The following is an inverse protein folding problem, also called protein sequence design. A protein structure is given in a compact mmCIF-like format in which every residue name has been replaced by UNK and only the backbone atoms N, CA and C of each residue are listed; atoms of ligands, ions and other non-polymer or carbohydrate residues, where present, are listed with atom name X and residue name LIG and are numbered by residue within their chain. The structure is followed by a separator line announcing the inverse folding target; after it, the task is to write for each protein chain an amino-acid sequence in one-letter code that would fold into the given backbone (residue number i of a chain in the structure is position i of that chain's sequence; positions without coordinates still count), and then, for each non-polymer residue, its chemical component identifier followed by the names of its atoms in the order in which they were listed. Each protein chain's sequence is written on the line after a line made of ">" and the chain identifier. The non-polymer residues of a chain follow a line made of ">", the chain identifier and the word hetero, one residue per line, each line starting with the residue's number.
data_IF_798973007464
#
_entry.id   IF_798973007464
#
_cell.length_a   1.000
_cell.length_b   1.000
_cell.length_c   1.000
_cell.angle_alpha   90.00
_cell.angle_beta   90.00
_cell.angle_gamma   90.00
#
_symmetry.space_group_name_H-M   'P 1'
#
loop_
_entity.id
_entity.type
_entity.pdbx_description
1 polymer ?
#
# COMPACT_ATOMS: atom_id res chain seq x y z
N UNK A 1 52.01 3.72 -96.19
CA UNK A 1 51.76 2.39 -96.41
C UNK A 1 51.58 1.79 -94.99
N UNK A 2 50.26 0.81 -95.45
CA UNK A 2 49.47 -0.18 -94.59
C UNK A 2 49.00 -0.01 -93.09
N UNK A 3 47.91 -0.26 -92.54
CA UNK A 3 46.61 -0.32 -92.43
C UNK A 3 46.93 -1.76 -91.92
N UNK A 4 45.89 -1.92 -90.80
CA UNK A 4 45.73 -2.74 -89.74
C UNK A 4 44.19 -2.54 -88.97
N UNK A 5 43.46 -2.95 -89.05
CA UNK A 5 41.69 -2.80 -88.13
C UNK A 5 42.66 -4.18 -87.46
N UNK A 6 41.85 -4.41 -86.66
CA UNK A 6 40.39 -4.66 -85.88
C UNK A 6 39.82 -4.94 -84.68
N UNK A 7 39.16 -4.60 -84.28
CA UNK A 7 38.25 -5.46 -83.86
C UNK A 7 38.01 -5.75 -82.07
N UNK A 8 37.35 -5.36 -81.19
CA UNK A 8 35.84 -5.84 -80.78
C UNK A 8 35.91 -6.06 -79.40
N UNK A 9 35.08 -6.08 -78.78
CA UNK A 9 34.57 -6.84 -77.76
C UNK A 9 34.31 -6.27 -76.46
N UNK A 10 33.03 -5.58 -76.51
CA UNK A 10 32.48 -5.11 -75.13
C UNK A 10 32.58 -6.37 -74.21
N UNK A 11 32.78 -6.18 -72.62
CA UNK A 11 32.80 -7.14 -71.78
C UNK A 11 32.23 -6.21 -71.14
N UNK A 12 30.35 -5.94 -71.18
CA UNK A 12 29.97 -5.93 -69.97
C UNK A 12 29.77 -6.52 -68.66
N UNK A 13 30.63 -5.94 -67.32
CA UNK A 13 30.76 -6.83 -65.93
C UNK A 13 29.81 -5.85 -65.49
N UNK A 14 28.36 -6.27 -65.51
CA UNK A 14 27.19 -6.28 -64.67
C UNK A 14 27.95 -6.74 -63.53
N UNK A 15 28.03 -5.99 -62.58
CA UNK A 15 28.45 -6.20 -61.11
C UNK A 15 27.16 -5.90 -60.15
N UNK A 16 25.79 -6.83 -60.36
CA UNK A 16 25.23 -6.51 -59.46
C UNK A 16 25.61 -6.54 -57.74
N UNK A 17 25.73 -5.83 -57.17
CA UNK A 17 25.87 -5.32 -55.44
C UNK A 17 24.38 -5.81 -54.94
N UNK A 18 23.97 -6.93 -54.61
CA UNK A 18 23.17 -7.30 -53.08
C UNK A 18 22.92 -6.55 -52.12
N UNK A 19 22.15 -6.14 -52.15
CA UNK A 19 21.63 -5.15 -51.07
C UNK A 19 21.77 -5.79 -49.76
N UNK A 20 22.97 -5.79 -48.58
CA UNK A 20 23.27 -6.20 -47.23
C UNK A 20 21.98 -6.24 -46.33
N UNK A 21 21.16 -7.24 -45.65
CA UNK A 21 20.07 -7.44 -45.33
C UNK A 21 20.23 -6.30 -43.93
N UNK A 22 19.40 -5.23 -44.27
CA UNK A 22 18.58 -4.08 -43.23
C UNK A 22 18.66 -5.05 -41.52
N UNK A 23 20.22 -4.51 -40.73
CA UNK A 23 19.85 -5.00 -39.57
C UNK A 23 18.29 -4.54 -38.60
N UNK A 24 17.50 -5.75 -38.44
CA UNK A 24 16.07 -5.46 -37.67
C UNK A 24 16.64 -4.87 -36.40
N UNK A 25 15.60 -3.81 -35.82
CA UNK A 25 15.51 -3.08 -34.83
C UNK A 25 15.79 -4.28 -33.51
N UNK A 26 16.76 -3.31 -32.97
CA UNK A 26 16.94 -4.54 -31.44
C UNK A 26 16.50 -4.51 -30.39
N UNK A 27 15.17 -5.34 -30.55
CA UNK A 27 14.50 -5.41 -29.20
C UNK A 27 14.88 -5.58 -27.87
N UNK A 28 16.16 -5.61 -27.88
CA UNK A 28 16.73 -6.49 -26.71
C UNK A 28 16.95 -4.98 -25.30
N UNK A 29 16.58 -3.85 -25.45
CA UNK A 29 17.27 -2.72 -24.66
C UNK A 29 15.52 -2.65 -24.25
N UNK A 30 14.78 -3.49 -23.91
CA UNK A 30 13.16 -2.75 -23.68
C UNK A 30 13.12 -4.73 -22.32
N UNK A 31 13.39 -5.48 -23.03
CA UNK A 31 13.05 -6.45 -21.85
C UNK A 31 14.48 -6.55 -20.99
N UNK A 32 15.64 -6.48 -20.91
CA UNK A 32 16.98 -6.00 -20.02
C UNK A 32 16.33 -4.95 -18.83
N UNK A 33 15.52 -4.55 -19.11
CA UNK A 33 15.09 -2.80 -18.13
C UNK A 33 14.17 -3.62 -17.33
N UNK A 34 13.30 -4.51 -17.75
CA UNK A 34 12.12 -4.85 -17.51
C UNK A 34 12.19 -5.84 -16.03
N UNK A 35 13.07 -6.76 -16.32
CA UNK A 35 13.93 -7.59 -15.54
C UNK A 35 14.50 -7.06 -14.28
N UNK A 36 15.89 -6.09 -14.81
CA UNK A 36 16.29 -5.42 -13.79
C UNK A 36 15.05 -4.74 -12.47
N UNK A 37 14.11 -3.95 -12.74
CA UNK A 37 12.78 -3.72 -12.06
C UNK A 37 12.21 -4.12 -11.48
N UNK A 38 12.42 -5.38 -12.03
CA UNK A 38 11.20 -6.58 -11.30
C UNK A 38 12.32 -7.35 -10.16
N UNK A 39 13.52 -7.71 -10.64
CA UNK A 39 14.49 -7.78 -9.26
C UNK A 39 15.17 -6.42 -7.92
N UNK A 40 14.49 -5.14 -8.43
CA UNK A 40 14.39 -4.40 -7.64
C UNK A 40 13.08 -4.33 -6.81
N UNK A 41 12.24 -4.61 -7.58
CA UNK A 41 10.91 -4.53 -6.74
C UNK A 41 10.83 -5.96 -5.81
N UNK A 42 11.13 -7.42 -6.21
CA UNK A 42 11.25 -8.35 -5.58
C UNK A 42 11.82 -7.94 -4.48
N UNK A 43 13.32 -7.59 -4.68
CA UNK A 43 14.50 -7.23 -3.00
C UNK A 43 13.51 -6.18 -2.64
N UNK A 44 13.10 -5.26 -2.95
CA UNK A 44 11.89 -4.39 -2.09
C UNK A 44 11.43 -5.27 -0.66
N UNK A 45 10.55 -5.90 -1.93
CA UNK A 45 9.22 -7.11 -1.05
C UNK A 45 9.41 -7.76 0.16
N UNK A 46 10.86 -8.07 -0.13
CA UNK A 46 11.72 -9.23 0.81
C UNK A 46 11.81 -8.15 2.06
N UNK A 47 12.24 -6.99 2.02
CA UNK A 47 12.98 -6.13 2.51
C UNK A 47 11.77 -5.94 3.51
N UNK A 48 10.83 -5.57 2.63
CA UNK A 48 9.23 -5.09 3.48
C UNK A 48 8.82 -6.25 4.40
N UNK A 49 8.88 -7.47 3.84
CA UNK A 49 8.29 -8.75 4.29
C UNK A 49 8.91 -9.24 5.35
N UNK A 50 10.61 -8.95 5.42
CA UNK A 50 11.51 -9.11 6.70
C UNK A 50 10.99 -7.50 8.22
N UNK A 51 10.89 -6.34 7.27
CA UNK A 51 10.55 -5.42 8.25
C UNK A 51 9.14 -5.90 8.72
N UNK A 52 8.10 -6.47 8.59
CA UNK A 52 6.85 -6.56 9.21
C UNK A 52 7.15 -8.19 9.79
N UNK A 53 7.97 -8.31 10.18
CA UNK A 53 7.94 -9.92 10.66
C UNK A 53 8.74 -9.53 12.36
N UNK A 54 9.78 -8.59 11.76
CA UNK A 54 10.41 -8.26 13.06
C UNK A 54 10.06 -7.00 13.88
N UNK A 55 9.34 -5.99 13.17
CA UNK A 55 8.49 -4.84 14.03
C UNK A 55 7.32 -5.66 14.55
N UNK A 56 6.84 -6.46 13.94
CA UNK A 56 5.37 -7.16 14.61
C UNK A 56 5.86 -7.93 15.78
N UNK A 57 7.35 -8.45 15.42
CA UNK A 57 7.43 -9.96 16.93
C UNK A 57 8.26 -9.19 17.63
N UNK A 58 9.74 -8.04 17.30
CA UNK A 58 10.20 -7.61 18.05
C UNK A 58 10.18 -6.11 18.49
N UNK A 59 9.22 -5.80 17.84
CA UNK A 59 8.93 -3.90 17.77
C UNK A 59 9.93 -3.35 16.72
N UNK A 60 9.59 -2.01 16.50
CA UNK A 60 10.55 -0.87 16.12
C UNK A 60 11.79 -1.40 16.56
N UNK A 61 12.21 -0.94 18.24
CA UNK A 61 13.56 -0.96 18.48
C UNK A 61 14.62 -2.31 18.32
N UNK A 62 13.66 -3.68 18.22
CA UNK A 62 14.17 -4.57 17.78
C UNK A 62 14.14 -5.00 16.18
N UNK A 63 13.88 -3.79 15.56
CA UNK A 63 14.41 -4.05 13.79
C UNK A 63 15.41 -3.22 13.79
N UNK A 64 16.70 -3.51 13.14
CA UNK A 64 17.78 -3.15 13.00
C UNK A 64 17.78 -3.38 11.10
N UNK A 65 18.87 -3.10 10.73
CA UNK A 65 19.50 -2.95 9.24
C UNK A 65 19.84 -4.15 8.95
N UNK A 66 20.69 -4.44 9.81
CA UNK A 66 21.28 -5.73 10.23
C UNK A 66 20.18 -6.79 10.18
N UNK A 67 19.27 -6.70 10.85
CA UNK A 67 18.26 -8.28 11.27
C UNK A 67 17.76 -8.21 10.01
N UNK A 68 16.84 -7.12 9.28
CA UNK A 68 16.60 -6.76 7.87
C UNK A 68 17.05 -7.86 7.06
N UNK A 69 18.38 -7.30 6.89
CA UNK A 69 18.94 -7.90 5.75
C UNK A 69 19.31 -9.61 5.69
N UNK A 70 19.66 -9.87 6.78
CA UNK A 70 20.00 -11.40 7.29
C UNK A 70 18.69 -12.25 6.91
N UNK A 71 17.11 -11.64 7.62
CA UNK A 71 16.28 -12.42 7.34
C UNK A 71 15.91 -12.03 5.98
N UNK A 72 15.80 -10.88 5.47
CA UNK A 72 15.44 -11.22 3.88
C UNK A 72 16.01 -12.02 3.17
N UNK A 73 17.56 -12.20 3.64
CA UNK A 73 18.35 -12.46 2.47
C UNK A 73 18.60 -12.17 1.40
N UNK A 74 18.98 -10.33 1.46
CA UNK A 74 19.00 -9.43 0.76
C UNK A 74 20.34 -8.79 1.32
N UNK A 75 21.31 -8.40 0.23
CA UNK A 75 22.42 -7.72 0.83
C UNK A 75 22.65 -6.45 1.33
N UNK A 76 23.25 -5.67 2.43
CA UNK A 76 23.07 -4.55 2.97
C UNK A 76 22.87 -3.40 1.62
N UNK A 77 23.93 -3.37 0.85
CA UNK A 77 23.84 -2.40 -0.21
C UNK A 77 22.59 -2.09 -0.84
N UNK A 78 22.39 -3.42 -1.44
CA UNK A 78 20.34 -3.47 -1.48
C UNK A 78 19.14 -2.95 -0.68
N UNK A 79 19.71 -2.56 0.39
CA UNK A 79 18.86 -2.16 1.66
C UNK A 79 18.83 -0.54 1.63
N UNK A 80 20.16 -0.16 1.22
CA UNK A 80 20.48 1.31 1.27
C UNK A 80 19.98 2.06 -0.40
N UNK A 81 19.75 1.06 -1.09
CA UNK A 81 19.05 1.13 -2.88
C UNK A 81 17.51 1.53 -2.56
N UNK A 82 16.38 0.50 -1.52
CA UNK A 82 15.43 0.82 -1.33
C UNK A 82 15.04 1.70 -0.47
N UNK A 83 15.69 1.83 0.61
CA UNK A 83 15.78 2.52 1.90
C UNK A 83 16.89 3.48 2.25
N UNK A 84 16.50 4.88 2.65
CA UNK A 84 17.63 5.87 3.26
C UNK A 84 18.07 5.02 4.24
N UNK A 85 17.26 4.75 5.48
CA UNK A 85 17.77 4.09 7.05
C UNK A 85 16.53 2.96 7.22
N UNK A 86 16.50 2.91 8.45
CA UNK A 86 15.60 1.76 9.55
C UNK A 86 14.43 2.47 9.29
N UNK A 87 14.67 3.95 9.89
CA UNK A 87 12.91 4.40 9.84
C UNK A 87 12.55 4.93 8.40
N UNK A 88 13.07 4.62 7.24
CA UNK A 88 11.93 4.95 6.00
C UNK A 88 11.48 3.63 6.07
N UNK A 89 12.50 2.08 6.46
CA UNK A 89 11.79 1.11 6.20
C UNK A 89 10.25 1.22 7.10
N UNK A 90 10.56 1.52 8.75
CA UNK A 90 9.31 1.46 9.55
C UNK A 90 8.48 2.49 9.31
N UNK A 91 8.35 3.28 8.48
CA UNK A 91 7.27 3.84 7.93
C UNK A 91 6.62 3.51 6.78
N UNK A 92 7.68 2.43 5.36
CA UNK A 92 7.23 1.83 4.72
C UNK A 92 6.26 0.80 4.92
N UNK A 93 6.31 -0.01 5.78
CA UNK A 93 5.77 -0.77 6.12
C UNK A 93 4.82 -0.76 7.05
N UNK A 94 4.55 0.25 7.99
CA UNK A 94 3.56 0.51 8.39
C UNK A 94 2.11 1.28 7.20
N UNK A 95 2.90 2.00 6.09
CA UNK A 95 2.31 2.55 5.14
C UNK A 95 1.77 0.85 4.32
N UNK A 96 2.08 0.15 4.10
CA UNK A 96 1.87 -1.08 3.77
C UNK A 96 0.64 -1.66 4.53
N UNK A 97 0.85 -1.31 5.58
CA UNK A 97 0.03 -2.30 6.34
C UNK A 97 -1.45 -1.23 6.51
N UNK A 98 -1.65 -0.06 6.29
CA UNK A 98 -2.21 0.55 5.98
C UNK A 98 -3.42 0.49 4.66
N UNK A 99 -2.61 0.44 3.27
CA UNK A 99 -3.16 0.66 2.14
C UNK A 99 -3.50 -0.76 2.34
N UNK A 100 -2.93 -1.89 3.10
CA UNK A 100 -3.59 -3.19 2.56
C UNK A 100 -5.19 -2.96 3.10
N UNK A 101 -5.43 -2.76 4.46
CA UNK A 101 -6.57 -1.91 5.21
C UNK A 101 -7.78 -1.62 4.20
N UNK A 102 -6.92 0.01 4.34
CA UNK A 102 -7.67 0.33 3.14
C UNK A 102 -8.44 -0.07 1.62
N UNK A 103 -7.57 -0.55 0.65
CA UNK A 103 -7.74 -1.77 -0.04
C UNK A 103 -8.91 -3.22 0.19
N UNK A 104 -8.68 -3.31 1.36
CA UNK A 104 -9.68 -4.23 1.82
C UNK A 104 -11.27 -3.53 2.30
N UNK A 105 -11.47 -2.28 2.79
CA UNK A 105 -12.46 -1.64 3.29
C UNK A 105 -13.19 -1.38 2.27
N UNK A 106 -12.08 -0.75 0.94
CA UNK A 106 -12.96 -0.63 -0.34
C UNK A 106 -13.55 -1.66 -0.96
N UNK A 107 -13.12 -2.53 -1.27
CA UNK A 107 -13.59 -4.19 -1.82
C UNK A 107 -14.68 -4.61 -0.73
N UNK A 108 -14.64 -4.54 0.62
CA UNK A 108 -16.06 -5.22 1.27
C UNK A 108 -17.25 -4.19 0.99
N UNK A 109 -16.80 -2.37 0.88
CA UNK A 109 -17.95 -1.65 0.97
C UNK A 109 -18.65 -1.85 -0.69
N UNK A 110 -17.79 -1.60 -2.11
CA UNK A 110 -18.53 -2.64 -2.92
C UNK A 110 -19.27 -4.00 -3.26
N UNK A 111 -18.98 -4.90 -2.25
CA UNK A 111 -19.84 -5.67 -2.08
C UNK A 111 -20.80 -5.60 -1.31
N UNK A 112 -20.83 -4.71 -0.21
CA UNK A 112 -21.81 -4.70 1.04
C UNK A 112 -23.13 -4.23 0.17
N UNK A 113 -24.52 -4.54 0.65
CA UNK A 113 -25.39 -4.23 0.65
C UNK A 113 -25.74 -2.89 0.70
N UNK A 114 -26.70 -1.93 0.20
CA UNK A 114 -26.88 -0.42 -0.04
C UNK A 114 -27.72 -0.13 1.49
N UNK A 115 -27.14 -0.45 2.10
CA UNK A 115 -28.12 -0.34 3.73
C UNK A 115 -26.16 0.13 4.45
N UNK A 116 -27.13 1.33 5.08
CA UNK A 116 -26.25 2.01 5.94
C UNK A 116 -25.11 1.24 6.83
N UNK A 117 -25.50 0.44 7.78
CA UNK A 117 -25.75 -0.32 9.09
C UNK A 117 -24.52 -1.96 8.21
N UNK A 118 -25.16 -2.25 7.15
CA UNK A 118 -24.40 -3.59 6.11
C UNK A 118 -23.00 -2.27 5.64
N UNK A 119 -23.00 -1.66 5.61
CA UNK A 119 -21.52 -0.88 5.22
C UNK A 119 -20.71 -0.88 6.15
N UNK A 120 -20.98 -0.01 7.20
CA UNK A 120 -20.72 0.13 8.67
C UNK A 120 -19.69 -1.01 8.63
N UNK A 121 -20.46 -2.34 9.24
CA UNK A 121 -20.42 -3.51 9.02
C UNK A 121 -19.12 -4.42 8.23
N UNK A 122 -19.47 -4.31 7.22
CA UNK A 122 -19.04 -4.58 6.23
C UNK A 122 -16.97 -4.17 6.39
N UNK A 123 -16.81 -2.88 6.20
CA UNK A 123 -15.70 -1.75 6.48
C UNK A 123 -15.09 -2.47 8.29
N UNK A 124 -15.87 -2.32 9.37
CA UNK A 124 -15.66 -2.77 10.44
C UNK A 124 -14.93 -3.97 10.88
N UNK A 125 -15.70 -4.95 10.20
CA UNK A 125 -15.33 -6.32 9.77
C UNK A 125 -13.84 -6.32 9.58
N UNK A 126 -13.42 -5.77 8.46
CA UNK A 126 -11.98 -6.11 7.58
C UNK A 126 -10.84 -5.08 8.53
N UNK A 127 -11.28 -4.32 9.03
CA UNK A 127 -10.31 -3.26 9.84
C UNK A 127 -9.95 -4.00 11.41
N UNK A 128 -11.20 -4.54 11.73
CA UNK A 128 -10.78 -5.34 12.74
C UNK A 128 -10.40 -6.92 12.59
N UNK A 129 -10.30 -7.73 11.84
CA UNK A 129 -9.14 -8.67 11.21
C UNK A 129 -7.99 -8.13 10.82
N UNK A 130 -7.95 -7.15 10.33
CA UNK A 130 -6.33 -6.66 9.90
C UNK A 130 -5.79 -6.47 11.05
N UNK A 131 -6.00 -6.11 12.12
CA UNK A 131 -5.69 -6.29 13.54
C UNK A 131 -5.32 -7.58 14.35
N UNK A 132 -6.40 -8.07 14.33
CA UNK A 132 -6.31 -9.45 14.92
C UNK A 132 -6.21 -10.57 14.45
N UNK A 133 -6.31 -10.73 13.08
CA UNK A 133 -6.29 -12.28 12.37
C UNK A 133 -4.39 -12.06 12.20
N UNK A 134 -4.10 -11.29 12.13
CA UNK A 134 -2.23 -11.40 12.07
C UNK A 134 -1.77 -10.40 13.64
N UNK A 135 -1.31 -10.83 14.45
CA UNK A 135 -0.50 -10.44 15.51
C UNK A 135 0.51 -9.04 15.28
N UNK A 136 0.87 -9.37 14.20
CA UNK A 136 1.95 -8.67 13.65
C UNK A 136 1.07 -7.13 13.47
N UNK A 137 0.75 -7.27 12.46
CA UNK A 137 -0.36 -6.26 11.73
C UNK A 137 -0.74 -5.57 13.09
N UNK A 138 -1.33 -5.83 13.72
CA UNK A 138 -1.92 -5.42 15.19
C UNK A 138 -1.12 -4.60 15.97
N UNK A 139 0.04 -5.29 16.43
CA UNK A 139 1.36 -4.80 17.07
C UNK A 139 1.82 -3.66 16.24
N UNK A 140 2.09 -3.43 15.10
CA UNK A 140 2.36 -2.61 14.49
C UNK A 140 1.80 -1.35 14.38
N UNK A 141 0.21 -1.49 14.36
CA UNK A 141 -0.82 -0.37 13.99
C UNK A 141 -1.23 0.36 15.41
N UNK A 142 -1.23 -0.84 16.51
CA UNK A 142 -1.20 -0.38 17.75
C UNK A 142 -0.19 0.04 18.91
N UNK A 143 0.66 -0.79 19.16
CA UNK A 143 1.87 -0.41 19.73
C UNK A 143 3.11 0.13 19.01
N UNK A 144 3.40 0.17 18.13
CA UNK A 144 4.41 0.46 17.51
C UNK A 144 4.17 1.88 16.87
N UNK A 145 2.83 1.83 16.61
CA UNK A 145 2.67 3.34 15.95
C UNK A 145 3.00 4.86 16.21
N UNK A 146 3.50 4.96 18.06
CA UNK A 146 3.88 5.97 18.45
C UNK A 146 5.45 5.69 19.16
N UNK A 147 6.23 4.28 18.58
CA UNK A 147 7.29 4.34 18.89
C UNK A 147 8.51 4.78 18.28
N UNK A 148 8.36 5.86 17.61
CA UNK A 148 9.06 6.81 16.72
C UNK A 148 8.44 8.26 16.49
N UNK A 149 8.36 9.12 16.50
CA UNK A 149 8.17 10.43 16.45
C UNK A 149 7.70 10.74 15.19
N UNK A 150 8.21 9.58 14.48
CA UNK A 150 7.74 9.95 12.37
C UNK A 150 6.60 8.77 12.53
N UNK A 151 6.60 7.38 12.70
CA UNK A 151 5.72 6.46 12.87
C UNK A 151 4.29 7.68 13.78
N UNK A 152 4.38 7.77 14.76
CA UNK A 152 3.36 8.88 15.77
C UNK A 152 3.12 10.30 14.62
N UNK A 153 3.57 10.80 14.07
CA UNK A 153 3.27 11.65 13.02
C UNK A 153 2.30 11.02 11.62
N UNK A 154 2.51 10.09 10.96
CA UNK A 154 1.91 9.41 9.84
C UNK A 154 0.93 8.74 10.44
N UNK A 155 0.93 8.31 11.87
CA UNK A 155 -0.40 7.59 12.42
C UNK A 155 -1.20 8.66 12.68
N UNK A 156 -1.20 9.44 13.50
CA UNK A 156 -2.01 10.66 13.72
C UNK A 156 -2.12 11.34 12.02
N UNK A 157 -1.75 11.41 10.80
CA UNK A 157 -2.05 11.69 9.91
C UNK A 157 -3.66 10.67 9.40
N UNK A 158 -2.77 9.29 9.04
CA UNK A 158 -3.93 7.95 8.69
C UNK A 158 -5.10 8.30 9.28
N UNK A 159 -5.04 8.39 10.62
CA UNK A 159 -5.84 8.76 11.76
C UNK A 159 -6.98 9.58 11.09
N UNK A 160 -6.38 10.64 11.00
CA UNK A 160 -7.15 12.35 10.23
C UNK A 160 -7.71 11.56 9.18
N UNK A 161 -7.04 10.96 7.97
CA UNK A 161 -7.57 10.67 6.67
C UNK A 161 -8.81 10.00 6.85
N UNK A 162 -8.88 8.93 7.76
CA UNK A 162 -10.05 7.67 7.81
C UNK A 162 -11.06 8.46 8.66
N UNK A 163 -10.90 9.53 9.40
CA UNK A 163 -12.56 10.78 9.71
C UNK A 163 -12.35 10.72 9.24
N UNK A 164 -11.73 11.57 8.59
CA UNK A 164 -12.07 12.65 7.19
C UNK A 164 -13.44 11.73 6.09
N UNK A 165 -12.86 10.53 5.80
CA UNK A 165 -13.53 9.90 4.47
C UNK A 165 -14.69 9.23 5.33
N UNK A 166 -14.59 8.85 6.90
CA UNK A 166 -16.04 8.71 7.44
C UNK A 166 -16.79 10.20 7.62
N UNK A 167 -16.60 11.07 7.94
CA UNK A 167 -16.84 12.22 8.03
C UNK A 167 -17.86 12.54 6.40
N UNK A 168 -17.44 12.59 5.40
CA UNK A 168 -17.69 13.12 4.26
C UNK A 168 -18.59 11.67 3.80
N UNK A 169 -18.69 10.73 4.10
CA UNK A 169 -19.47 9.97 3.87
C UNK A 169 -20.86 9.63 5.04
N UNK A 170 -20.88 10.09 5.83
CA UNK A 170 -21.82 10.71 6.88
C UNK A 170 -22.92 11.75 6.18
N UNK A 171 -21.63 12.52 5.94
CA UNK A 171 -22.52 13.92 5.35
C UNK A 171 -23.39 14.11 4.15
N UNK A 172 -22.69 13.51 3.13
CA UNK A 172 -23.29 13.11 1.84
C UNK A 172 -23.61 11.73 1.13
N UNK A 173 -24.28 11.09 2.13
CA UNK A 173 -25.11 9.81 1.80
C UNK A 173 -24.49 8.78 0.52
N UNK A 174 -23.04 8.53 0.92
CA UNK A 174 -22.49 8.43 -0.31
C UNK A 174 -21.19 9.01 -1.11
N UNK A 175 -21.73 10.28 -1.25
CA UNK A 175 -20.97 11.13 -2.03
C UNK A 175 -19.92 11.53 -1.82
N UNK A 176 -18.53 11.15 -2.76
CA UNK A 176 -17.19 10.96 -2.32
C UNK A 176 -16.91 12.40 -2.35
N UNK A 177 -17.37 13.19 -3.08
CA UNK A 177 -17.23 14.32 -3.69
C UNK A 177 -16.92 15.65 -2.38
N UNK A 178 -16.91 15.90 -1.09
CA UNK A 178 -17.16 16.83 -0.20
C UNK A 178 -15.87 16.60 0.92
N UNK A 179 -14.87 18.11 0.15
CA UNK A 179 -13.99 18.11 1.25
C UNK A 179 -13.94 17.82 2.36
N UNK A 180 -13.24 17.08 3.27
CA UNK A 180 -13.24 16.76 4.63
C UNK A 180 -13.29 17.96 5.32
N UNK A 181 -12.79 18.94 5.26
CA UNK A 181 -12.51 20.50 5.71
C UNK A 181 -13.59 21.41 5.61
N UNK A 182 -14.31 21.63 4.67
CA UNK A 182 -15.95 21.64 4.14
C UNK A 182 -16.56 21.47 5.15
N UNK A 183 -16.70 20.32 6.01
CA UNK A 183 -17.78 19.41 6.79
C UNK A 183 -17.38 20.63 8.88
N UNK A 184 -19.27 20.53 9.03
CA UNK A 184 -19.22 20.92 10.28
C UNK A 184 -18.54 20.42 11.04
N UNK A 185 -17.90 21.37 12.53
CA UNK A 185 -17.11 20.43 12.99
C UNK A 185 -17.30 19.67 13.62
N UNK A 186 -18.40 19.77 14.58
CA UNK A 186 -18.83 18.61 14.86
C UNK A 186 -19.09 17.39 14.61
N UNK A 187 -19.07 17.35 13.63
CA UNK A 187 -19.07 15.77 12.34
C UNK A 187 -17.85 15.50 12.35
N UNK A 188 -16.55 16.02 12.01
CA UNK A 188 -15.17 16.11 12.06
C UNK A 188 -14.42 15.72 13.40
N UNK A 189 -15.35 15.86 14.50
CA UNK A 189 -14.98 15.77 16.15
C UNK A 189 -15.23 14.38 16.37
N UNK A 190 -16.64 13.98 15.45
CA UNK A 190 -17.63 12.26 16.04
C UNK A 190 -16.65 11.92 15.59
N UNK A 191 -16.09 12.00 14.13
CA UNK A 191 -15.69 11.06 13.19
C UNK A 191 -14.26 10.39 13.91
N UNK A 192 -13.47 11.64 14.49
CA UNK A 192 -12.02 11.09 14.52
C UNK A 192 -12.64 10.44 16.23
N UNK A 193 -13.29 10.47 17.10
CA UNK A 193 -13.26 10.11 17.97
C UNK A 193 -13.84 8.61 17.97
N UNK A 194 -14.49 8.20 17.08
CA UNK A 194 -15.05 6.86 16.43
C UNK A 194 -13.76 6.24 15.86
N UNK A 195 -13.14 6.83 15.01
CA UNK A 195 -11.95 6.20 14.34
C UNK A 195 -10.80 5.75 15.51
N UNK A 196 -10.44 6.32 16.47
CA UNK A 196 -9.43 6.76 17.72
C UNK A 196 -10.37 6.11 18.65
N UNK A 197 -11.31 5.73 19.27
CA UNK A 197 -11.95 4.72 20.07
C UNK A 197 -11.65 3.53 19.76
N UNK A 198 -11.84 3.26 18.11
CA UNK A 198 -12.00 1.98 17.88
C UNK A 198 -10.70 0.99 17.29
N UNK A 199 -9.62 2.02 17.01
CA UNK A 199 -8.03 1.60 17.90
C UNK A 199 -7.69 1.21 19.07
N UNK A 200 -8.64 2.06 19.73
CA UNK A 200 -7.83 2.01 21.58
C UNK A 200 -8.69 0.18 21.53
N UNK A 201 -10.16 0.80 21.21
CA UNK A 201 -10.92 -0.61 22.20
C UNK A 201 -10.10 -1.81 21.21
N UNK A 202 -9.67 -2.23 19.71
CA UNK A 202 -9.61 -2.93 18.88
C UNK A 202 -8.12 -3.74 19.59
N UNK A 203 -7.48 -2.83 20.21
CA UNK A 203 -5.90 -2.82 20.97
C UNK A 203 -6.11 -3.04 22.12
N UNK A 204 -7.03 -3.01 22.93
CA UNK A 204 -7.30 -4.06 24.27
C UNK A 204 -7.76 -4.97 24.35
N UNK A 205 -8.47 -5.11 22.76
CA UNK A 205 -8.95 -7.18 23.00
C UNK A 205 -7.27 -7.66 22.23
N UNK A 206 -6.67 -7.03 21.50
CA UNK A 206 -5.14 -7.31 21.07
C UNK A 206 -4.02 -7.93 22.16
N UNK A 207 -4.16 -7.14 23.21
CA UNK A 207 -3.35 -7.03 24.24
C UNK A 207 -4.00 -8.18 25.38
N UNK A 208 -5.17 -8.43 25.20
CA UNK A 208 -5.85 -9.38 26.09
C UNK A 208 -6.40 -8.31 27.45
N UNK A 209 -6.29 -7.54 27.35
CA UNK A 209 -6.97 -6.53 28.65
C UNK A 209 -8.49 -6.40 28.60
N UNK A 210 -9.28 -6.81 27.57
CA UNK A 210 -10.75 -6.92 27.16
C UNK A 210 -10.60 -8.21 26.24
N UNK A 211 -11.60 -9.37 27.10
CA UNK A 211 -11.75 -10.86 26.52
C UNK A 211 -13.20 -10.79 25.73
N UNK A 212 -13.44 -10.92 24.58
CA UNK A 212 -14.51 -10.98 24.01
C UNK A 212 -14.46 -11.51 22.29
N UNK A 213 -15.78 -12.06 22.15
CA UNK A 213 -15.93 -12.65 20.79
C UNK A 213 -15.48 -11.89 19.75
N UNK A 214 -14.78 -11.97 18.57
CA UNK A 214 -14.85 -11.20 17.33
C UNK A 214 -16.48 -10.51 16.82
N UNK A 215 -17.33 -11.73 16.93
CA UNK A 215 -18.56 -10.90 16.40
C UNK A 215 -18.84 -10.09 16.81
N UNK A 216 -19.01 -10.53 18.52
CA UNK A 216 -19.69 -9.10 19.57
C UNK A 216 -18.68 -7.89 19.67
N UNK A 217 -17.25 -7.90 19.58
CA UNK A 217 -16.69 -6.93 19.09
C UNK A 217 -17.27 -6.12 17.77
N UNK A 218 -17.76 -6.91 17.03
CA UNK A 218 -18.02 -6.27 15.45
C UNK A 218 -19.20 -5.34 15.66
N UNK A 219 -20.32 -6.26 16.64
CA UNK A 219 -21.82 -5.81 16.71
C UNK A 219 -21.76 -4.26 17.32
N UNK A 220 -20.79 -4.32 18.51
CA UNK A 220 -20.91 -3.48 19.32
C UNK A 220 -20.01 -1.92 19.05
N UNK A 221 -19.26 -2.49 18.02
CA UNK A 221 -18.61 -1.17 17.05
C UNK A 221 -19.37 -0.56 15.88
N UNK A 222 -20.45 -1.54 15.49
CA UNK A 222 -21.25 -1.31 14.48
C UNK A 222 -22.19 -0.55 14.86
N UNK A 223 -22.89 -0.74 16.48
CA UNK A 223 -24.17 0.10 16.96
C UNK A 223 -23.45 1.31 17.35
N UNK A 224 -22.41 1.38 17.74
CA UNK A 224 -21.60 2.64 18.40
C UNK A 224 -21.39 3.59 16.71
N UNK A 225 -21.23 3.08 15.90
CA UNK A 225 -20.91 3.82 14.65
C UNK A 225 -22.40 4.39 13.98
N UNK A 226 -22.94 3.28 13.95
CA UNK A 226 -24.45 3.62 13.47
C UNK A 226 -25.46 4.72 14.45
N UNK A 227 -25.27 4.54 15.79
CA UNK A 227 -25.99 5.48 16.86
C UNK A 227 -25.80 6.80 16.45
N UNK A 228 -24.32 7.01 16.16
CA UNK A 228 -23.63 8.60 15.72
C UNK A 228 -24.45 9.26 14.38
N UNK A 229 -24.44 8.03 12.86
CA UNK A 229 -25.66 8.97 12.16
C UNK A 229 -26.62 9.37 12.37
N UNK A 230 -27.57 8.57 12.94
CA UNK A 230 -29.12 9.18 13.41
C UNK A 230 -29.26 10.38 14.33
N UNK A 231 -28.16 10.68 15.19
CA UNK A 231 -28.00 11.86 15.68
C UNK A 231 -27.83 13.35 15.15
N UNK A 232 -26.89 12.73 13.48
CA UNK A 232 -26.39 14.38 12.91
C UNK A 232 -27.28 14.24 11.82
N UNK A 233 -28.30 13.66 11.82
CA UNK A 233 -29.80 13.69 10.79
C UNK A 233 -30.60 14.59 11.23
N UNK A 234 -30.75 15.11 12.25
CA UNK A 234 -31.98 15.45 13.01
C UNK A 234 -31.79 17.46 12.78
N UNK A 235 -31.38 18.07 12.43
CA UNK A 235 -30.71 19.58 12.08
C UNK A 235 -31.15 20.35 10.90
#
# INVERSE_FOLDING_TARGET
>A
MSAGQSDGRLCQDDSVSDPKPDSAPRVRRRYGGQEAADRVAERRSRLLAAGLELMGTRGVAGTTVRGVTELSGVAPRYFYESFADIEALHLAVYGEVIEEGAQRSVAALASAPADDRARIRAVLEEMVDLILADPRKGRILVLEATASPALGRRSLAESRRFAGMLASSAASGGDPGLEPDSLPTDIRLIAQFLVGGMISTVGAVLLGDVQVERAHLVDVLVDLFAAVRTTTSVD
#
